data_IF_133203334956
#
_entry.id   IF_133203334956
#
_cell.length_a   1.000
_cell.length_b   1.000
_cell.length_c   1.000
_cell.angle_alpha   90.00
_cell.angle_beta   90.00
_cell.angle_gamma   90.00
#
_symmetry.space_group_name_H-M   'P 1'
#
loop_
_entity.id
_entity.type
_entity.pdbx_description
1 polymer ?
#
# COMPACT_ATOMS: atom_id res chain seq x y z
N UNK A 1 -13.54 -2.63 8.78
CA UNK A 1 -13.47 -3.77 7.61
C UNK A 1 -12.94 -4.75 7.64
N UNK A 2 -13.45 -5.87 8.11
CA UNK A 2 -12.65 -7.20 8.19
C UNK A 2 -12.16 -7.96 7.12
N UNK A 3 -12.69 -7.74 6.12
CA UNK A 3 -12.30 -8.19 4.80
C UNK A 3 -12.39 -7.44 3.73
N UNK A 4 -11.32 -7.21 2.79
CA UNK A 4 -11.31 -6.32 1.53
C UNK A 4 -10.55 -6.60 0.60
N UNK A 5 -10.33 -6.19 -0.60
CA UNK A 5 -9.59 -6.53 -1.52
C UNK A 5 -8.43 -5.95 -1.67
N UNK A 6 -7.39 -6.28 -2.00
CA UNK A 6 -6.07 -5.72 -1.99
C UNK A 6 -5.28 -5.92 -3.11
N UNK A 7 -4.84 -5.12 -4.13
CA UNK A 7 -3.79 -5.58 -5.14
C UNK A 7 -2.28 -5.24 -4.68
N UNK A 8 -1.94 -6.33 -5.23
CA UNK A 8 -0.57 -6.90 -4.47
C UNK A 8 0.29 -6.94 -5.63
N UNK A 9 1.33 -6.44 -5.52
CA UNK A 9 3.15 -6.49 -5.94
C UNK A 9 4.37 -7.01 -5.08
N UNK A 10 4.68 -7.96 -5.94
CA UNK A 10 5.75 -8.60 -5.22
C UNK A 10 7.17 -8.13 -5.67
N UNK A 11 8.30 -8.10 -5.32
CA UNK A 11 9.24 -7.47 -5.85
C UNK A 11 10.46 -9.04 -4.99
N UNK A 12 10.98 -9.44 -5.55
CA UNK A 12 12.20 -9.97 -5.14
C UNK A 12 13.70 -9.63 -5.73
N UNK A 13 14.70 -9.45 -5.07
CA UNK A 13 16.16 -9.23 -5.71
C UNK A 13 16.96 -9.03 -4.53
N UNK A 14 17.92 -8.46 -4.76
CA UNK A 14 19.14 -8.18 -3.87
C UNK A 14 18.22 -7.08 -2.60
N UNK A 15 18.61 -6.78 -1.65
CA UNK A 15 18.54 -5.75 -0.99
C UNK A 15 17.91 -4.42 -0.66
N UNK A 16 18.85 -3.74 -1.85
CA UNK A 16 19.10 -2.37 -2.34
C UNK A 16 18.23 -2.18 -3.21
N UNK A 17 18.07 -3.26 -4.75
CA UNK A 17 17.05 -3.54 -5.32
C UNK A 17 15.25 -3.29 -4.61
N UNK A 18 15.20 -3.83 -3.63
CA UNK A 18 13.55 -4.04 -3.21
C UNK A 18 13.46 -2.87 -2.48
N UNK A 19 14.31 -2.59 -1.56
CA UNK A 19 14.52 -1.24 -0.56
C UNK A 19 14.10 -0.15 -1.52
N UNK A 20 15.20 0.17 -2.49
CA UNK A 20 14.85 0.83 -3.40
C UNK A 20 13.44 0.97 -4.59
N UNK A 21 12.97 -0.02 -4.63
CA UNK A 21 11.89 -0.09 -5.61
C UNK A 21 10.62 0.29 -4.45
N UNK A 22 10.58 -0.60 -3.22
CA UNK A 22 9.07 -0.25 -2.12
C UNK A 22 9.01 1.36 -1.75
N UNK A 23 10.54 1.97 -1.57
CA UNK A 23 10.38 3.12 -1.59
C UNK A 23 9.79 4.66 -2.52
N UNK A 24 10.40 4.12 -3.61
CA UNK A 24 9.82 4.53 -4.87
C UNK A 24 8.60 4.94 -5.01
N UNK A 25 7.78 3.67 -4.70
CA UNK A 25 6.39 3.57 -4.73
C UNK A 25 6.09 3.90 -3.99
N UNK A 26 6.10 4.05 -2.33
CA UNK A 26 5.71 4.36 -1.47
C UNK A 26 5.54 5.95 -1.78
N UNK A 27 6.56 6.65 -2.42
CA UNK A 27 6.30 7.64 -2.75
C UNK A 27 5.09 8.15 -3.82
N UNK A 28 5.13 7.50 -4.78
CA UNK A 28 4.20 7.26 -6.50
C UNK A 28 2.94 7.12 -5.37
N UNK A 29 2.72 6.51 -4.70
CA UNK A 29 1.57 5.87 -3.69
C UNK A 29 0.71 7.11 -3.23
N UNK A 30 1.85 7.99 -2.32
CA UNK A 30 1.31 9.20 -1.84
C UNK A 30 0.65 10.47 -2.71
N UNK A 31 1.31 10.27 -3.51
CA UNK A 31 1.59 11.71 -4.56
C UNK A 31 0.25 11.40 -5.83
N UNK A 32 0.31 9.88 -6.21
CA UNK A 32 -1.16 9.45 -6.79
C UNK A 32 -2.45 9.88 -5.96
N UNK A 33 -2.21 9.43 -5.06
CA UNK A 33 -4.01 9.55 -3.80
C UNK A 33 -3.89 10.87 -3.54
N UNK A 34 -2.95 11.79 -3.07
CA UNK A 34 -2.77 13.53 -3.62
C UNK A 34 -3.44 14.26 -4.74
N UNK A 35 -3.09 13.33 -5.65
CA UNK A 35 -3.64 13.86 -7.54
C UNK A 35 -4.79 13.81 -7.18
N UNK A 36 -5.64 12.73 -6.68
CA UNK A 36 -6.78 12.23 -6.52
C UNK A 36 -7.61 13.64 -5.54
N UNK A 37 -6.79 15.18 -4.77
CA UNK A 37 -7.37 15.06 -3.99
C UNK A 37 -7.30 14.69 -2.01
N UNK A 38 -7.11 13.71 -2.10
CA UNK A 38 -7.07 13.06 -0.56
C UNK A 38 -5.87 13.29 0.32
N UNK A 39 -6.34 13.78 1.41
CA UNK A 39 -5.05 13.93 2.52
C UNK A 39 -4.20 12.55 2.81
N UNK A 40 -3.62 12.03 2.01
CA UNK A 40 -2.58 10.96 2.07
C UNK A 40 -1.37 11.29 2.92
N UNK A 41 -1.14 10.30 3.84
CA UNK A 41 0.08 11.07 4.68
C UNK A 41 0.70 9.47 4.59
N UNK A 42 1.97 9.23 4.68
CA UNK A 42 2.68 8.11 5.16
C UNK A 42 3.21 8.12 6.49
N UNK A 43 3.41 6.84 7.13
CA UNK A 43 3.73 6.95 8.24
C UNK A 43 4.25 5.06 8.70
N UNK A 44 5.86 5.45 9.28
CA UNK A 44 6.33 3.95 9.74
C UNK A 44 5.28 3.30 11.02
N UNK A 45 4.49 1.94 10.29
CA UNK A 45 3.71 1.15 10.90
C UNK A 45 4.56 -0.05 11.38
N UNK A 46 3.84 -1.17 12.06
CA UNK A 46 3.86 -2.50 12.71
C UNK A 46 3.11 -3.32 12.69
N UNK A 47 3.45 -3.94 12.09
CA UNK A 47 2.20 -5.41 12.12
C UNK A 47 1.42 -5.62 13.45
N UNK A 48 0.41 -5.76 13.91
CA UNK A 48 -0.55 -6.23 15.00
C UNK A 48 0.24 -7.42 15.57
N UNK A 49 1.25 -7.60 16.65
CA UNK A 49 1.91 -8.94 16.84
C UNK A 49 1.27 -8.39 18.00
N UNK A 50 0.63 -10.11 18.43
CA UNK A 50 0.84 -10.68 20.11
C UNK A 50 1.80 -11.58 20.50
N UNK A 51 1.51 -11.25 22.28
CA UNK A 51 2.15 -11.84 23.15
C UNK A 51 2.90 -11.56 23.83
N UNK A 52 4.11 -11.44 24.89
CA UNK A 52 4.86 -11.17 25.13
C UNK A 52 5.84 -10.57 24.63
N UNK A 53 6.37 -11.13 23.76
CA UNK A 53 7.27 -10.38 22.72
C UNK A 53 7.11 -9.65 21.57
N UNK A 54 5.31 -9.60 21.50
CA UNK A 54 4.71 -8.74 20.17
C UNK A 54 4.99 -7.10 20.15
N UNK A 55 5.62 -6.15 21.46
CA UNK A 55 6.00 -5.26 21.79
C UNK A 55 7.08 -4.85 21.12
N UNK A 56 8.14 -5.95 21.16
CA UNK A 56 9.54 -5.89 20.76
C UNK A 56 9.51 -6.04 19.62
N UNK A 57 9.05 -7.03 18.91
CA UNK A 57 8.49 -6.93 17.87
C UNK A 57 8.42 -5.59 17.18
N UNK A 58 7.00 -5.09 17.06
CA UNK A 58 6.30 -4.16 16.92
C UNK A 58 7.41 -3.22 16.83
N UNK A 59 8.19 -3.03 18.14
CA UNK A 59 9.56 -1.62 18.01
C UNK A 59 10.60 -1.89 17.11
N UNK A 60 11.31 -3.37 16.93
CA UNK A 60 12.20 -3.57 16.06
C UNK A 60 11.86 -3.25 14.51
N UNK A 61 10.36 -3.77 14.58
CA UNK A 61 10.21 -3.37 13.13
C UNK A 61 9.78 -2.23 12.56
N UNK A 62 9.64 -1.00 13.72
CA UNK A 62 9.40 0.64 13.72
C UNK A 62 11.08 1.01 13.09
N UNK A 63 11.71 0.65 14.45
CA UNK A 63 12.99 0.92 14.44
C UNK A 63 13.85 0.68 12.99
N UNK A 64 13.70 -0.70 12.38
CA UNK A 64 14.44 -1.21 11.08
C UNK A 64 13.40 -0.58 10.10
N UNK A 65 12.42 0.50 10.37
CA UNK A 65 11.35 0.70 9.12
C UNK A 65 11.24 -0.18 7.99
N UNK A 66 11.18 -1.20 8.42
CA UNK A 66 10.30 -2.38 7.41
C UNK A 66 9.22 -2.31 6.93
N UNK A 67 7.72 -1.36 7.67
CA UNK A 67 6.59 -1.16 7.22
C UNK A 67 6.71 0.05 7.18
N UNK A 68 5.78 0.59 5.83
CA UNK A 68 4.79 1.99 6.14
C UNK A 68 3.97 1.58 5.39
N UNK A 69 2.96 2.63 5.76
CA UNK A 69 1.59 2.45 5.72
C UNK A 69 1.51 3.93 4.94
N UNK A 70 0.04 4.34 4.16
CA UNK A 70 -0.38 5.29 3.64
C UNK A 70 -1.37 5.44 4.74
N UNK A 71 -1.76 6.29 5.19
CA UNK A 71 -2.98 6.93 5.85
C UNK A 71 -3.50 7.63 5.57
N UNK A 72 -5.26 8.04 5.26
CA UNK A 72 -6.59 8.61 5.10
C UNK A 72 -7.02 8.95 5.98
N UNK A 73 -7.97 10.10 6.98
CA UNK A 73 -8.96 10.00 7.96
C UNK A 73 -10.24 9.60 6.88
N UNK A 74 -10.45 8.61 7.30
CA UNK A 74 -11.87 8.18 6.12
C UNK A 74 -12.93 8.14 7.50
N UNK A 75 -12.73 7.76 8.97
CA UNK A 75 -13.88 7.61 9.97
C UNK A 75 -13.21 9.27 10.82
N UNK A 76 -12.09 9.34 11.65
CA UNK A 76 -11.66 10.08 11.89
C UNK A 76 -10.10 10.77 11.77
N UNK A 77 -9.86 12.05 12.05
CA UNK A 77 -8.63 12.30 12.13
C UNK A 77 -7.56 12.06 13.28
N UNK A 78 -8.02 11.74 14.38
CA UNK A 78 -7.41 10.89 15.34
C UNK A 78 -6.88 9.29 15.29
N UNK A 79 -7.80 8.61 14.33
CA UNK A 79 -7.40 7.39 14.03
C UNK A 79 -7.66 7.28 12.34
N UNK A 80 -6.45 7.80 11.80
CA UNK A 80 -6.75 7.16 10.13
C UNK A 80 -6.71 5.78 9.27
N UNK A 81 -7.27 5.87 8.50
CA UNK A 81 -7.40 4.45 8.02
C UNK A 81 -5.93 3.84 7.54
N UNK A 82 -5.18 3.36 7.29
CA UNK A 82 -4.17 2.68 6.51
C UNK A 82 -4.55 2.26 4.92
N UNK A 83 -4.66 2.78 4.06
CA UNK A 83 -5.07 2.29 2.34
C UNK A 83 -4.30 1.49 1.79
N UNK A 84 -2.96 1.93 2.08
CA UNK A 84 -1.81 1.13 1.38
C UNK A 84 -0.72 0.97 2.31
N UNK A 85 -0.18 -0.33 2.12
CA UNK A 85 0.87 -0.89 2.80
C UNK A 85 2.07 -1.05 2.08
N UNK A 86 3.48 -1.27 2.65
CA UNK A 86 4.49 -1.38 2.11
C UNK A 86 5.74 -1.89 2.70
N UNK A 87 5.70 -3.21 2.48
CA UNK A 87 6.64 -3.84 3.89
C UNK A 87 8.19 -4.32 3.18
N UNK A 88 8.95 -4.40 3.59
CA UNK A 88 10.21 -4.70 3.35
C UNK A 88 10.39 -6.18 4.65
N UNK A 89 10.39 -7.22 3.55
CA UNK A 89 10.87 -9.01 4.25
C UNK A 89 12.09 -9.13 4.69
N UNK A 90 13.00 -8.28 4.28
CA UNK A 90 14.24 -8.92 4.29
C UNK A 90 14.66 -10.23 3.52
N UNK A 91 15.23 -11.21 3.92
CA UNK A 91 15.67 -12.64 3.75
C UNK A 91 14.25 -13.63 4.44
N UNK A 92 13.42 -13.06 4.71
CA UNK A 92 12.39 -13.70 5.91
C UNK A 92 11.45 -14.74 4.61
N UNK A 93 11.10 -14.46 3.59
CA UNK A 93 10.66 -15.52 2.53
C UNK A 93 12.17 -16.30 1.83
N UNK A 94 12.97 -15.54 1.31
CA UNK A 94 14.21 -16.38 0.85
C UNK A 94 14.75 -17.77 1.54
N UNK A 95 14.50 -17.28 2.65
CA UNK A 95 15.27 -18.62 3.96
C UNK A 95 14.15 -19.35 4.07
N UNK A 96 12.80 -18.96 3.94
CA UNK A 96 11.29 -20.01 4.39
C UNK A 96 11.31 -20.78 2.84
N UNK A 97 11.41 -20.03 1.64
CA UNK A 97 10.93 -21.09 0.31
C UNK A 97 11.97 -21.19 -0.65
N UNK A 98 13.57 -21.22 0.31
CA UNK A 98 15.01 -21.55 -0.65
C UNK A 98 15.04 -20.48 -1.90
N UNK A 99 14.63 -19.36 -1.60
CA UNK A 99 14.52 -18.43 -3.04
C UNK A 99 16.09 -17.98 -3.10
N UNK A 100 16.26 -17.97 -4.07
CA UNK A 100 17.95 -17.68 -4.28
C UNK A 100 18.51 -16.21 -5.16
N UNK A 101 19.37 -15.84 -5.65
CA UNK A 101 19.21 -14.87 -6.55
C UNK A 101 20.44 -15.96 -7.44
N UNK A 102 20.97 -15.69 -8.94
CA UNK A 102 21.35 -15.99 -9.85
C UNK A 102 22.92 -16.19 -9.21
N UNK A 103 23.59 -15.26 -8.25
CA UNK A 103 24.82 -16.03 -7.75
C UNK A 103 24.68 -16.47 -6.50
N UNK A 104 23.73 -17.31 -5.63
CA UNK A 104 23.41 -17.90 -4.97
C UNK A 104 23.20 -17.84 -3.63
N UNK A 105 23.36 -16.45 -3.30
CA UNK A 105 23.12 -15.83 -2.17
C UNK A 105 21.33 -15.62 -1.89
N UNK A 106 21.01 -15.61 -0.58
CA UNK A 106 19.28 -15.34 -0.34
C UNK A 106 19.11 -14.35 -0.88
N UNK A 107 17.68 -14.34 -1.27
CA UNK A 107 17.31 -13.35 -1.90
C UNK A 107 16.21 -12.31 -0.93
N UNK A 108 16.09 -10.99 -0.89
CA UNK A 108 15.42 -10.25 0.24
C UNK A 108 14.16 -10.25 -0.76
N UNK A 109 12.43 -10.02 -0.03
CA UNK A 109 11.62 -9.05 -0.73
C UNK A 109 10.95 -8.34 -0.41
N UNK A 110 10.67 -7.62 -1.12
CA UNK A 110 9.19 -6.98 -0.55
C UNK A 110 8.11 -6.18 -1.11
N UNK A 111 6.81 -6.34 -0.58
CA UNK A 111 5.41 -6.23 -1.16
C UNK A 111 4.77 -4.86 -1.01
N UNK A 112 3.83 -4.75 -2.09
CA UNK A 112 3.01 -3.40 -1.98
C UNK A 112 1.47 -3.59 -1.71
N UNK A 113 0.62 -3.39 -1.08
CA UNK A 113 -0.77 -3.68 -0.84
C UNK A 113 -1.45 -2.23 -1.01
N UNK A 114 -2.62 -2.25 -1.85
CA UNK A 114 -3.63 -1.69 -2.38
C UNK A 114 -5.01 -2.15 -2.05
N UNK A 115 -5.14 -1.49 -1.13
CA UNK A 115 -6.50 -1.25 -0.46
C UNK A 115 -7.82 -0.75 -1.23
N UNK A 116 -8.24 -1.92 -2.34
CA UNK A 116 -8.91 -1.12 -3.10
C UNK A 116 -10.39 -0.58 -2.50
N UNK A 117 -10.93 -1.25 -1.51
CA UNK A 117 -12.26 -0.89 -0.77
C UNK A 117 -12.00 0.02 -0.17
N UNK A 118 -10.54 0.06 0.87
CA UNK A 118 -10.34 0.99 1.38
C UNK A 118 -10.37 2.48 0.90
N UNK A 119 -9.54 1.97 -0.55
CA UNK A 119 -9.65 3.91 -1.15
C UNK A 119 -10.70 4.44 -1.54
N UNK A 120 -11.95 3.17 -1.96
CA UNK A 120 -13.23 3.89 -2.39
C UNK A 120 -14.01 4.47 -1.27
N UNK A 121 -14.08 4.21 0.16
CA UNK A 121 -14.09 4.47 1.06
C UNK A 121 -13.12 5.73 1.29
N UNK A 122 -12.46 5.97 1.66
CA UNK A 122 -11.64 7.30 1.26
C UNK A 122 -12.60 8.27 0.74
N UNK A 123 -12.60 8.31 -1.20
CA UNK A 123 -13.42 8.78 -1.83
C UNK A 123 -14.33 9.16 -1.21
N UNK A 124 -15.23 8.06 -1.01
CA UNK A 124 -17.02 8.70 -0.65
C UNK A 124 -16.92 9.45 0.76
N UNK A 125 -15.65 9.40 1.91
CA UNK A 125 -15.89 9.52 2.94
C UNK A 125 -15.19 11.12 2.51
N UNK A 126 -14.57 11.78 1.53
CA UNK A 126 -14.12 13.00 1.33
C UNK A 126 -15.04 13.65 0.16
N UNK A 127 -15.75 12.91 -0.38
CA UNK A 127 -16.62 13.78 -1.70
C UNK A 127 -17.75 13.58 -1.87
N UNK A 128 -18.07 12.68 -0.84
CA UNK A 128 -19.99 12.09 -0.68
C UNK A 128 -20.04 10.91 -1.76
N UNK A 129 -21.20 10.59 -1.98
CA UNK A 129 -21.84 9.33 -3.27
C UNK A 129 -22.31 10.03 -4.73
N UNK A 130 -22.30 11.98 -4.26
CA UNK A 130 -22.60 12.16 -5.79
C UNK A 130 -20.80 12.54 -6.43
N UNK A 131 -21.30 11.87 -7.88
CA UNK A 131 -20.31 11.62 -8.89
C UNK A 131 -19.75 13.23 -9.12
N UNK A 132 -21.13 14.23 -9.22
CA UNK A 132 -20.79 15.49 -9.57
C UNK A 132 -20.33 16.39 -9.06
N UNK A 133 -19.90 15.59 -7.71
CA UNK A 133 -19.08 16.40 -6.39
C UNK A 133 -17.53 15.85 -6.79
N UNK A 134 -17.61 15.01 -7.08
CA UNK A 134 -16.36 14.59 -7.06
C UNK A 134 -15.44 15.35 -7.91
N UNK A 135 -13.82 15.51 -7.72
CA UNK A 135 -12.91 16.17 -7.92
C UNK A 135 -12.88 15.73 -9.76
N UNK A 136 -12.32 16.82 -10.57
CA UNK A 136 -12.41 16.59 -11.87
C UNK A 136 -11.14 15.71 -12.63
N UNK A 137 -10.15 15.41 -12.05
CA UNK A 137 -8.81 14.29 -12.33
C UNK A 137 -10.05 13.17 -12.00
N UNK A 138 -10.38 12.54 -10.81
CA UNK A 138 -11.12 11.55 -10.35
C UNK A 138 -12.16 11.28 -11.55
N UNK A 139 -13.07 12.43 -12.01
CA UNK A 139 -13.94 11.37 -12.50
C UNK A 139 -13.31 11.78 -14.15
N UNK A 140 -12.34 12.00 -14.12
CA UNK A 140 -12.21 11.85 -15.83
C UNK A 140 -11.10 10.30 -15.94
N UNK A 141 -10.58 9.96 -14.49
CA UNK A 141 -10.24 8.84 -14.91
C UNK A 141 -11.07 7.76 -14.74
N UNK A 142 -12.64 7.93 -13.83
CA UNK A 142 -13.22 6.96 -14.34
C UNK A 142 -14.11 6.78 -16.01
N UNK A 143 -14.12 8.20 -16.21
CA UNK A 143 -14.79 7.88 -17.34
C UNK A 143 -13.87 7.14 -18.67
N UNK A 144 -12.77 7.56 -18.66
CA UNK A 144 -11.42 6.50 -19.43
C UNK A 144 -11.24 5.65 -18.92
N UNK A 145 -11.72 4.84 -17.90
CA UNK A 145 -12.04 3.07 -18.09
C UNK A 145 -13.50 2.88 -18.52
N UNK A 146 -14.05 3.43 -17.67
CA UNK A 146 -15.20 3.08 -18.95
C UNK A 146 -15.32 3.09 -20.30
N UNK A 147 -14.67 4.05 -21.01
CA UNK A 147 -14.59 3.78 -22.13
C UNK A 147 -13.75 2.55 -22.56
N UNK A 148 -12.19 2.24 -22.04
CA UNK A 148 -11.81 1.00 -21.96
C UNK A 148 -12.69 -0.53 -22.01
N UNK A 149 -13.34 -0.23 -21.43
CA UNK A 149 -14.24 -1.97 -21.23
C UNK A 149 -15.39 -2.15 -22.12
N UNK A 150 -15.80 -0.17 -23.00
CA UNK A 150 -16.67 -0.49 -24.09
C UNK A 150 -15.84 -1.18 -25.31
N UNK A 151 -14.25 -0.70 -25.62
CA UNK A 151 -14.12 -1.30 -26.83
C UNK A 151 -13.76 -2.62 -26.09
N UNK A 152 -13.33 -3.41 -25.12
CA UNK A 152 -13.33 -4.45 -25.08
C UNK A 152 -14.66 -5.76 -25.36
N UNK A 153 -15.58 -5.37 -24.91
CA UNK A 153 -16.64 -5.87 -25.21
C UNK A 153 -17.63 -5.96 -26.43
N UNK A 154 -16.53 -5.30 -27.71
CA UNK A 154 -16.95 -5.95 -28.47
C UNK A 154 -16.08 -6.81 -29.47
#
# INVERSE_FOLDING_TARGET
MQAFRVREFVRVGTADVVVEWRDMWLKRGVELLRSLGLPAQSDVASDPFFGRGGRMLAANQKEQKLKFEVLIPVISQEKPTAVCSFNYHQEHFGKTFKIRLPNGTLAHSCCLGFGIDRWCMAVFAQYGMSLQKWPTALRAALSKYQAQKGSQSR
#
